data_IF_120265166083
#
_entry.id   IF_120265166083
#
_cell.length_a   1.000
_cell.length_b   1.000
_cell.length_c   1.000
_cell.angle_alpha   90.00
_cell.angle_beta   90.00
_cell.angle_gamma   90.00
#
_symmetry.space_group_name_H-M   'P 1'
#
loop_
_entity.id
_entity.type
_entity.pdbx_description
1 polymer ?
#
# COMPACT_ATOMS: atom_id res chain seq x y z
N UNK A 1 -2.38 -17.71 -17.79
CA UNK A 1 -1.82 -16.14 -17.63
C UNK A 1 -0.37 -16.23 -16.45
N UNK A 2 -0.11 -15.16 -17.21
CA UNK A 2 1.75 -14.58 -16.39
C UNK A 2 1.49 -13.50 -15.37
N UNK A 3 1.60 -13.15 -14.24
CA UNK A 3 1.88 -12.19 -13.57
C UNK A 3 1.95 -10.33 -14.75
N UNK A 4 3.17 -11.06 -15.60
CA UNK A 4 3.19 -9.78 -16.45
C UNK A 4 2.27 -8.98 -17.45
N UNK A 5 1.10 -10.37 -17.73
CA UNK A 5 -0.06 -10.05 -18.86
C UNK A 5 -1.07 -9.38 -17.73
N UNK A 6 -1.12 -10.03 -16.91
CA UNK A 6 -2.17 -9.34 -15.88
C UNK A 6 -1.41 -7.87 -15.45
N UNK A 7 0.24 -7.40 -15.04
CA UNK A 7 0.75 -6.17 -15.28
C UNK A 7 0.06 -5.17 -16.10
N UNK A 8 -0.14 -5.59 -17.50
CA UNK A 8 0.18 -4.76 -18.38
C UNK A 8 -1.15 -4.68 -19.24
N UNK A 9 -1.83 -5.43 -19.02
CA UNK A 9 -3.50 -5.28 -19.03
C UNK A 9 -3.86 -4.14 -18.46
N UNK A 10 -3.74 -4.17 -17.30
CA UNK A 10 -3.92 -3.08 -15.91
C UNK A 10 -3.09 -2.03 -16.24
N UNK A 11 -1.83 -1.97 -16.87
CA UNK A 11 -1.35 -0.57 -16.43
C UNK A 11 -1.79 0.43 -18.20
N UNK A 12 -1.71 -0.46 -19.02
CA UNK A 12 -2.39 0.12 -20.36
C UNK A 12 -3.58 0.51 -20.37
N UNK A 13 -4.62 0.53 -19.19
CA UNK A 13 -5.92 0.92 -19.31
C UNK A 13 -5.81 1.77 -18.40
N UNK A 14 -4.85 2.16 -17.00
CA UNK A 14 -4.73 3.19 -15.90
C UNK A 14 -4.91 4.37 -16.79
N UNK A 15 -5.78 5.34 -15.97
CA UNK A 15 -6.03 6.93 -15.96
C UNK A 15 -5.27 7.34 -15.25
N UNK A 16 -4.44 6.87 -14.12
CA UNK A 16 -3.34 7.40 -12.43
C UNK A 16 -1.96 7.69 -13.56
N UNK A 17 -1.47 9.02 -13.42
CA UNK A 17 -0.48 9.35 -14.23
C UNK A 17 0.35 9.37 -13.40
N UNK A 18 1.43 7.81 -13.48
CA UNK A 18 2.56 7.70 -12.68
C UNK A 18 3.83 8.22 -13.58
N UNK A 19 4.12 9.15 -14.39
CA UNK A 19 5.23 9.74 -14.59
C UNK A 19 4.98 11.16 -13.65
N UNK A 20 3.96 11.71 -13.29
CA UNK A 20 3.30 12.53 -12.00
C UNK A 20 3.81 11.94 -10.70
N UNK A 21 3.63 10.71 -10.25
CA UNK A 21 3.84 10.08 -9.18
C UNK A 21 4.10 8.56 -9.51
N UNK A 22 5.61 8.05 -9.51
CA UNK A 22 6.25 7.04 -10.06
C UNK A 22 5.35 5.91 -9.17
N UNK A 23 5.30 6.13 -7.54
CA UNK A 23 5.29 4.92 -6.36
C UNK A 23 4.06 4.69 -6.52
N UNK A 24 2.91 5.71 -6.81
CA UNK A 24 1.52 5.76 -6.39
C UNK A 24 0.86 6.24 -5.37
N UNK A 25 1.53 6.03 -4.35
CA UNK A 25 1.58 5.98 -2.65
C UNK A 25 2.24 7.69 -2.34
N UNK A 26 1.25 8.48 -1.66
CA UNK A 26 1.50 9.47 -1.91
C UNK A 26 2.79 10.06 -0.40
N UNK A 27 4.36 10.85 -0.21
CA UNK A 27 4.91 10.87 0.65
C UNK A 27 5.65 9.49 0.56
N UNK A 28 6.08 9.04 -0.96
CA UNK A 28 6.56 7.51 -0.78
C UNK A 28 8.21 7.72 -0.03
N UNK A 29 8.52 6.77 0.43
CA UNK A 29 9.72 7.09 1.47
C UNK A 29 9.95 7.72 2.42
N UNK A 30 8.85 7.57 3.28
CA UNK A 30 8.92 9.14 4.62
C UNK A 30 8.39 8.15 5.41
N UNK A 31 7.84 9.03 6.59
CA UNK A 31 7.42 7.81 7.83
C UNK A 31 5.63 8.34 7.57
N UNK A 32 5.50 9.57 6.76
CA UNK A 32 3.89 9.66 6.13
C UNK A 32 3.46 7.97 5.66
N UNK A 33 4.21 7.25 4.84
CA UNK A 33 3.40 5.73 4.83
C UNK A 33 3.15 5.38 5.93
N UNK A 34 4.04 5.13 6.82
CA UNK A 34 3.54 4.26 8.15
C UNK A 34 2.28 4.79 8.41
N UNK A 35 1.91 6.09 9.04
CA UNK A 35 1.23 6.56 8.96
C UNK A 35 -0.22 6.65 8.36
N UNK A 36 0.22 6.52 6.92
CA UNK A 36 -1.14 6.16 6.07
C UNK A 36 -1.34 4.92 5.98
N UNK A 37 -0.40 3.56 5.88
CA UNK A 37 -0.93 2.48 6.03
C UNK A 37 -1.79 2.00 7.31
N UNK A 38 -1.53 2.42 8.62
CA UNK A 38 -2.27 2.29 9.96
C UNK A 38 -3.41 3.04 9.98
N UNK A 39 -3.72 3.97 9.19
CA UNK A 39 -5.13 5.08 8.84
C UNK A 39 -6.27 4.63 8.05
N UNK A 40 -5.29 3.51 6.69
CA UNK A 40 -6.35 2.77 5.70
C UNK A 40 -6.76 2.19 6.38
N UNK A 41 -6.36 1.05 7.11
CA UNK A 41 -6.96 0.04 7.45
C UNK A 41 -8.76 -0.19 7.85
N UNK A 42 -9.47 -0.65 7.53
CA UNK A 42 -11.19 0.11 7.17
C UNK A 42 -11.11 0.98 6.80
N UNK A 43 -10.62 2.03 6.14
CA UNK A 43 -10.81 3.50 6.27
C UNK A 43 -11.27 3.66 4.55
N UNK A 44 -12.34 4.34 3.85
CA UNK A 44 -11.64 4.91 2.72
C UNK A 44 -10.46 6.09 2.40
N UNK A 45 -9.64 5.96 1.47
CA UNK A 45 -8.44 7.01 1.03
C UNK A 45 -8.82 8.50 1.45
N UNK A 46 -10.06 8.46 0.98
CA UNK A 46 -10.31 10.21 1.21
C UNK A 46 -10.66 10.44 2.63
N UNK A 47 -10.86 9.56 3.66
CA UNK A 47 -11.28 9.88 4.84
C UNK A 47 -9.38 9.96 5.12
N UNK A 48 -8.76 9.17 4.94
CA UNK A 48 -7.00 8.91 5.14
C UNK A 48 -6.65 10.61 4.99
N UNK A 49 -6.83 10.61 3.61
CA UNK A 49 -6.09 12.08 3.47
C UNK A 49 -6.84 13.87 4.45
N UNK A 50 -7.72 13.68 4.55
CA UNK A 50 -8.14 14.42 5.68
C UNK A 50 -7.50 14.29 6.91
N UNK A 51 -7.54 12.74 7.84
CA UNK A 51 -6.95 12.82 8.90
C UNK A 51 -5.13 13.10 8.79
N UNK A 52 -4.73 12.63 7.50
CA UNK A 52 -3.19 13.33 7.22
C UNK A 52 -2.78 14.75 7.26
N UNK A 53 -3.94 15.83 6.90
CA UNK A 53 -4.01 16.92 6.46
C UNK A 53 -4.41 17.60 7.80
N UNK A 54 -5.05 16.78 8.43
CA UNK A 54 -5.07 17.43 10.40
C UNK A 54 -3.74 17.38 11.13
N UNK A 55 -3.38 16.21 10.81
CA UNK A 55 -1.79 16.05 11.30
C UNK A 55 -1.05 17.11 10.62
N UNK A 56 -0.95 16.96 9.59
CA UNK A 56 0.44 17.99 8.88
C UNK A 56 -0.21 19.57 9.54
N UNK A 57 -1.77 19.80 9.29
CA UNK A 57 -2.06 21.47 10.15
C UNK A 57 -2.03 21.47 11.41
N UNK A 58 -1.82 20.56 11.97
CA UNK A 58 -1.58 20.19 13.67
C UNK A 58 0.48 20.54 13.84
N UNK A 59 0.87 20.54 12.67
CA UNK A 59 2.31 20.57 12.96
C UNK A 59 3.41 19.45 12.56
N UNK A 60 2.65 18.08 12.59
CA UNK A 60 3.42 16.80 12.72
C UNK A 60 4.32 16.85 11.66
N UNK A 61 5.53 16.34 11.75
CA UNK A 61 6.76 16.88 10.42
C UNK A 61 7.04 15.51 11.23
N UNK A 62 7.69 14.92 12.17
CA UNK A 62 8.60 13.58 12.47
C UNK A 62 7.45 12.76 13.07
N UNK A 63 8.33 11.35 13.48
CA UNK A 63 7.72 9.90 14.35
C UNK A 63 7.54 10.59 15.60
N UNK A 64 8.45 11.47 16.01
CA UNK A 64 8.43 12.13 17.42
C UNK A 64 7.57 13.27 18.03
N UNK A 65 6.79 13.25 16.95
CA UNK A 65 5.70 14.46 16.92
C UNK A 65 4.54 13.73 17.80
N UNK A 66 4.42 12.67 16.42
CA UNK A 66 3.22 11.55 16.74
C UNK A 66 3.51 10.92 18.23
N UNK A 67 4.28 10.79 18.77
CA UNK A 67 4.69 10.17 19.58
C UNK A 67 4.57 10.78 21.02
N UNK A 68 4.81 11.78 20.37
CA UNK A 68 4.91 13.17 21.56
C UNK A 68 3.10 13.83 22.27
N UNK A 69 2.29 13.40 21.07
CA UNK A 69 1.31 13.74 21.25
C UNK A 69 0.34 13.34 22.29
N UNK A 70 -0.87 13.97 23.33
CA UNK A 70 -1.23 13.33 23.81
C UNK A 70 -2.51 12.47 23.31
N UNK A 71 -2.69 11.46 23.71
CA UNK A 71 -3.52 10.40 23.18
C UNK A 71 -4.73 10.86 22.56
N UNK A 72 -5.57 11.76 23.06
CA UNK A 72 -7.20 11.85 22.95
C UNK A 72 -6.87 13.43 21.48
N UNK A 73 -5.90 13.62 22.01
CA UNK A 73 -5.97 15.03 20.68
C UNK A 73 -5.61 14.01 19.17
N UNK A 74 -4.39 13.73 19.40
CA UNK A 74 -4.23 12.30 18.36
C UNK A 74 -5.37 11.82 17.50
N UNK A 75 -6.01 11.15 18.61
CA UNK A 75 -7.21 10.40 18.43
C UNK A 75 -8.15 11.20 17.62
N UNK A 76 -8.54 12.40 18.07
CA UNK A 76 -9.42 13.69 17.36
C UNK A 76 -8.93 14.03 16.35
N UNK A 77 -7.31 14.33 15.92
CA UNK A 77 -6.82 14.36 14.73
C UNK A 77 -6.83 13.50 13.54
N UNK A 78 -7.07 12.30 13.92
CA UNK A 78 -7.39 11.30 13.20
C UNK A 78 -8.58 10.25 12.72
N UNK A 79 -9.71 10.91 13.69
CA UNK A 79 -11.39 10.78 13.94
C UNK A 79 -11.72 10.38 12.01
N UNK A 80 -11.71 11.39 10.94
CA UNK A 80 -12.50 10.96 9.57
C UNK A 80 -11.90 9.63 9.29
N UNK A 81 -10.30 8.88 9.87
CA UNK A 81 -10.70 7.59 9.20
C UNK A 81 -11.12 6.08 10.23
N UNK A 82 -11.78 6.60 10.90
CA UNK A 82 -12.58 5.25 11.68
C UNK A 82 -11.83 4.99 12.84
N UNK A 83 -12.21 3.84 14.00
CA UNK A 83 -11.49 3.53 14.27
C UNK A 83 -10.35 4.08 15.29
N UNK A 84 -10.61 5.19 15.89
CA UNK A 84 -9.83 6.62 15.51
C UNK A 84 -9.02 6.28 17.22
N UNK A 85 -9.62 5.88 17.66
CA UNK A 85 -9.48 5.56 19.33
C UNK A 85 -8.15 4.57 19.47
N UNK A 86 -8.26 2.95 18.45
CA UNK A 86 -7.58 2.18 18.49
C UNK A 86 -6.10 2.26 17.56
N UNK A 87 -6.49 3.30 16.83
CA UNK A 87 -5.60 3.45 15.82
C UNK A 87 -4.36 4.41 16.61
N UNK A 88 -5.16 5.83 17.53
CA UNK A 88 -3.83 6.58 17.74
C UNK A 88 -3.07 5.77 18.81
N UNK A 89 -3.44 4.94 19.76
CA UNK A 89 -2.75 4.27 20.55
C UNK A 89 -1.85 3.41 19.55
N UNK A 90 -2.26 2.35 18.69
CA UNK A 90 -1.16 2.01 17.85
C UNK A 90 -0.14 2.47 16.89
N UNK A 91 -0.53 3.64 16.71
CA UNK A 91 0.31 4.78 16.03
C UNK A 91 1.35 5.51 16.51
N UNK A 92 0.76 6.08 17.83
CA UNK A 92 1.94 6.11 19.08
C UNK A 92 2.75 4.90 19.50
N UNK A 93 2.25 4.00 19.91
CA UNK A 93 2.89 2.77 20.43
C UNK A 93 3.73 2.75 18.93
N UNK A 94 3.88 2.38 18.28
CA UNK A 94 4.61 1.97 16.64
C UNK A 94 5.82 3.36 16.80
N UNK A 95 5.39 4.47 16.66
CA UNK A 95 6.50 5.93 16.52
C UNK A 95 7.28 5.80 17.93
N UNK A 96 6.68 5.45 19.08
CA UNK A 96 7.67 5.15 20.48
C UNK A 96 8.87 3.98 20.01
N UNK A 97 8.15 2.77 19.57
CA UNK A 97 8.80 1.51 18.96
C UNK A 97 10.07 2.29 18.31
N UNK A 98 9.51 2.14 17.04
CA UNK A 98 10.35 3.32 16.03
C UNK A 98 11.63 3.54 16.41
N UNK A 99 11.47 5.38 17.13
CA UNK A 99 12.52 5.42 17.74
C UNK A 99 12.94 5.02 18.96
N UNK A 100 12.56 4.28 19.68
CA UNK A 100 13.26 3.82 20.67
C UNK A 100 14.41 2.43 20.14
N UNK A 101 14.27 1.70 18.77
CA UNK A 101 15.06 1.08 18.34
C UNK A 101 15.70 1.27 17.31
N UNK A 102 15.59 2.45 16.42
CA UNK A 102 16.06 2.86 15.23
C UNK A 102 16.55 4.19 15.51
N UNK A 103 15.86 5.08 16.33
CA UNK A 103 16.89 6.60 16.70
C UNK A 103 15.41 7.44 15.54
N UNK A 104 15.49 7.20 14.60
CA UNK A 104 14.54 7.62 13.57
C UNK A 104 14.36 7.34 12.55
N UNK A 105 13.22 8.22 11.27
CA UNK A 105 12.74 7.33 10.54
C UNK A 105 13.54 6.72 9.01
N UNK A 106 14.89 7.23 9.06
CA UNK A 106 15.85 6.69 7.96
C UNK A 106 16.65 5.70 8.58
N UNK A 107 17.04 5.09 10.06
CA UNK A 107 17.79 4.49 10.45
C UNK A 107 16.56 3.50 10.44
N UNK A 108 15.86 3.55 10.82
CA UNK A 108 14.28 2.31 10.88
C UNK A 108 14.14 1.72 9.18
N UNK A 109 14.30 2.97 8.52
CA UNK A 109 14.18 2.90 6.57
C UNK A 109 14.86 1.48 6.50
N UNK A 110 16.31 2.21 6.60
CA UNK A 110 17.70 0.87 6.25
C UNK A 110 17.38 0.01 6.77
N UNK A 111 16.73 -0.60 8.04
CA UNK A 111 17.45 -1.59 8.61
C UNK A 111 16.20 -2.33 9.57
N UNK A 112 15.05 -2.29 8.85
CA UNK A 112 14.11 -2.63 9.84
C UNK A 112 13.51 -3.85 8.98
N UNK A 113 13.50 -5.16 9.53
CA UNK A 113 13.13 -6.40 9.33
C UNK A 113 11.24 -6.54 9.66
N UNK A 114 11.21 -7.74 8.34
CA UNK A 114 9.39 -7.95 8.03
C UNK A 114 9.09 -8.68 9.19
N UNK A 115 10.49 -9.13 10.51
CA UNK A 115 10.03 -9.97 11.57
C UNK A 115 9.06 -8.68 12.37
N UNK A 116 10.22 -8.28 12.37
CA UNK A 116 10.18 -7.13 13.44
C UNK A 116 9.04 -6.28 12.63
N UNK A 117 8.53 -5.56 11.84
CA UNK A 117 7.14 -5.22 11.90
C UNK A 117 6.40 -6.52 11.88
N UNK A 118 6.06 -7.45 11.57
CA UNK A 118 5.06 -8.22 11.82
C UNK A 118 4.55 -8.42 13.09
N UNK A 119 5.41 -8.69 14.24
CA UNK A 119 5.78 -8.55 15.52
C UNK A 119 4.72 -7.32 16.32
N UNK A 120 4.53 -6.69 15.36
CA UNK A 120 4.08 -5.19 16.05
C UNK A 120 2.50 -5.18 16.23
N UNK A 121 1.73 -4.83 17.25
CA UNK A 121 0.49 -5.25 17.50
C UNK A 121 -0.46 -3.81 16.72
N UNK A 122 -0.85 -4.78 15.92
CA UNK A 122 -1.77 -4.23 14.92
C UNK A 122 -1.40 -3.90 13.57
N UNK A 123 0.03 -4.51 13.47
CA UNK A 123 0.36 -4.70 11.80
C UNK A 123 -0.11 -6.33 11.10
N UNK A 124 -1.04 -6.14 10.24
CA UNK A 124 -1.35 -7.41 9.37
C UNK A 124 -0.18 -6.89 8.14
N UNK A 125 0.18 -8.57 7.43
CA UNK A 125 0.98 -8.31 6.27
C UNK A 125 0.64 -7.39 5.01
N UNK A 126 -0.63 -6.97 4.93
CA UNK A 126 -0.63 -5.73 3.87
C UNK A 126 0.08 -4.42 4.38
N UNK A 127 -0.20 -4.05 5.91
CA UNK A 127 0.29 -3.20 6.00
C UNK A 127 1.85 -2.95 6.52
N UNK A 128 2.04 -3.99 6.90
CA UNK A 128 3.83 -4.66 6.95
C UNK A 128 4.22 -4.63 5.33
N UNK A 129 3.86 -4.85 4.15
CA UNK A 129 4.49 -4.90 3.44
C UNK A 129 3.82 -3.50 2.48
N UNK A 130 2.95 -2.98 2.25
CA UNK A 130 2.98 -1.25 2.49
C UNK A 130 4.11 -0.63 3.24
N UNK A 131 4.29 -0.68 4.50
CA UNK A 131 5.63 0.20 4.94
C UNK A 131 6.75 -0.51 4.24
N UNK A 132 7.36 -1.59 4.00
CA UNK A 132 8.51 -2.27 3.60
C UNK A 132 8.82 -1.57 2.20
N UNK A 133 7.54 -1.63 1.30
CA UNK A 133 7.53 -1.56 -0.13
C UNK A 133 7.48 0.22 -0.08
N UNK A 134 6.58 1.09 0.71
CA UNK A 134 6.37 2.43 0.06
C UNK A 134 7.04 3.33 0.94
N UNK A 135 7.67 2.70 1.89
CA UNK A 135 8.21 3.64 3.20
C UNK A 135 9.48 3.56 3.26
N UNK A 136 9.85 2.16 3.52
CA UNK A 136 11.21 1.32 3.10
C UNK A 136 11.52 1.32 2.05
N UNK A 137 11.15 1.20 0.84
CA UNK A 137 11.93 1.39 -0.73
C UNK A 137 12.27 0.29 -0.81
N UNK A 138 11.61 -1.56 -0.54
CA UNK A 138 12.04 -2.67 -0.61
C UNK A 138 10.88 -2.94 -1.68
N UNK A 139 11.88 -4.11 -2.47
CA UNK A 139 11.31 -4.82 -3.32
C UNK A 139 10.72 -5.90 -3.10
N UNK A 140 9.26 -5.41 -2.57
CA UNK A 140 8.40 -6.36 -2.00
C UNK A 140 6.68 -6.11 -2.73
N UNK A 141 6.17 -6.78 -3.19
CA UNK A 141 4.81 -6.35 -3.78
C UNK A 141 3.77 -6.63 -2.59
N UNK A 142 3.05 -5.40 -2.71
CA UNK A 142 1.79 -5.58 -1.92
C UNK A 142 0.61 -6.42 -2.28
N UNK A 143 -0.10 -7.27 -1.60
CA UNK A 143 -1.53 -8.11 -2.15
C UNK A 143 -1.92 -7.58 -0.77
N UNK A 144 -3.76 -7.01 -1.73
CA UNK A 144 -4.78 -6.34 -0.51
C UNK A 144 -6.47 -7.34 -1.25
N UNK A 145 -7.24 -6.59 -0.98
CA UNK A 145 -8.31 -7.27 -1.38
C UNK A 145 -8.69 -7.32 -2.04
N UNK A 146 -8.31 -6.04 -2.93
CA UNK A 146 -8.28 -5.64 -4.38
C UNK A 146 -7.73 -7.06 -5.63
N UNK A 147 -6.36 -7.13 -5.07
CA UNK A 147 -5.55 -8.04 -5.97
C UNK A 147 -6.84 -9.48 -5.78
N UNK A 148 -6.95 -9.66 -4.75
CA UNK A 148 -7.83 -10.95 -4.33
C UNK A 148 -8.99 -10.98 -5.31
N UNK A 149 -9.55 -9.64 -5.53
CA UNK A 149 -10.77 -9.92 -6.21
C UNK A 149 -10.48 -9.49 -7.79
N UNK A 150 -10.02 -9.30 -8.32
CA UNK A 150 -9.33 -9.62 -9.56
C UNK A 150 -8.50 -10.99 -9.86
N UNK A 151 -7.90 -11.20 -8.97
CA UNK A 151 -7.09 -12.57 -9.27
C UNK A 151 -8.35 -13.78 -9.49
N UNK A 152 -9.38 -13.94 -8.15
CA UNK A 152 -10.38 -14.64 -8.05
C UNK A 152 -11.53 -14.58 -9.18
N UNK A 153 -11.50 -13.11 -10.14
CA UNK A 153 -11.92 -12.92 -11.24
C UNK A 153 -11.92 -13.64 -12.43
N UNK A 154 -10.33 -13.84 -12.15
CA UNK A 154 -9.77 -14.60 -13.60
C UNK A 154 -9.66 -15.75 -13.16
N UNK A 155 -9.81 -16.61 -12.13
CA UNK A 155 -10.41 -17.78 -11.94
C UNK A 155 -8.79 -18.53 -11.03
N UNK A 156 -7.93 -17.18 -10.22
CA UNK A 156 -6.77 -17.71 -9.14
C UNK A 156 -7.82 -17.86 -8.04
N UNK A 157 -7.62 -18.80 -6.82
CA UNK A 157 -7.78 -18.62 -5.59
C UNK A 157 -6.04 -19.37 -4.65
N UNK A 158 -5.49 -18.91 -4.11
CA UNK A 158 -4.54 -18.54 -3.61
C UNK A 158 -4.95 -18.75 -2.20
N UNK A 159 -4.06 -19.95 -1.34
CA UNK A 159 -4.29 -20.34 -0.14
C UNK A 159 -3.71 -19.30 0.93
N UNK A 160 -3.30 -18.70 0.77
CA UNK A 160 -2.45 -17.48 1.64
C UNK A 160 -1.87 -15.96 0.88
N UNK A 161 -2.15 -15.25 1.66
CA UNK A 161 -1.12 -13.85 1.39
C UNK A 161 0.12 -13.94 0.64
N UNK A 162 0.86 -14.95 1.12
CA UNK A 162 2.29 -14.85 0.60
C UNK A 162 2.12 -15.79 -0.87
N UNK A 163 0.95 -16.83 -1.15
CA UNK A 163 1.22 -17.88 -2.27
C UNK A 163 0.58 -16.27 -3.56
N UNK A 164 -0.19 -15.55 -3.11
CA UNK A 164 -0.63 -14.44 -3.88
C UNK A 164 0.25 -13.50 -4.13
N UNK A 165 1.20 -13.20 -3.37
CA UNK A 165 2.50 -12.52 -3.51
C UNK A 165 3.59 -12.88 -4.27
N UNK A 166 3.80 -14.12 -4.13
CA UNK A 166 4.79 -14.41 -4.73
C UNK A 166 4.39 -14.79 -6.29
N UNK A 167 3.41 -15.07 -6.29
CA UNK A 167 2.65 -15.05 -7.65
C UNK A 167 2.97 -13.82 -8.65
N UNK A 168 2.62 -12.71 -7.59
CA UNK A 168 2.33 -11.44 -8.40
C UNK A 168 4.02 -10.96 -8.55
N UNK A 169 5.19 -11.11 -7.79
CA UNK A 169 6.58 -11.29 -7.41
C UNK A 169 7.20 -12.24 -8.71
N UNK A 170 6.58 -13.32 -9.36
CA UNK A 170 6.71 -13.52 -10.26
C UNK A 170 7.23 -13.06 -11.84
N UNK A 171 6.93 -12.10 -11.56
CA UNK A 171 6.92 -11.11 -13.24
C UNK A 171 7.86 -11.39 -14.04
N UNK A 172 7.79 -11.46 -14.48
CA UNK A 172 8.68 -11.32 -16.02
C UNK A 172 9.22 -9.55 -16.41
N UNK A 173 10.43 -9.45 -15.65
CA UNK A 173 10.88 -8.11 -15.13
C UNK A 173 11.06 -7.39 -16.71
N UNK A 174 12.09 -8.27 -17.65
CA UNK A 174 12.57 -8.28 -18.77
C UNK A 174 11.27 -7.92 -20.00
N UNK A 175 10.42 -8.21 -19.53
CA UNK A 175 8.95 -7.61 -20.86
C UNK A 175 8.70 -6.78 -20.40
N UNK A 176 8.30 -6.48 -18.75
CA UNK A 176 8.08 -4.71 -18.29
C UNK A 176 8.71 -3.87 -18.86
N UNK A 177 10.49 -4.03 -18.76
CA UNK A 177 11.07 -3.03 -18.86
C UNK A 177 11.25 -2.67 -20.35
N UNK A 178 10.96 -3.72 -21.53
CA UNK A 178 10.82 -3.59 -22.90
C UNK A 178 9.59 -2.80 -22.79
N UNK A 179 8.38 -2.94 -22.14
CA UNK A 179 7.07 -2.45 -22.64
C UNK A 179 7.09 -0.77 -21.89
N UNK A 180 7.46 -0.54 -20.74
CA UNK A 180 7.57 0.64 -19.93
C UNK A 180 8.44 1.26 -20.15
N UNK A 181 9.52 0.78 -19.97
CA UNK A 181 10.89 1.58 -19.81
C UNK A 181 11.87 1.07 -18.71
N UNK A 182 12.82 1.72 -18.65
CA UNK A 182 13.79 0.87 -17.47
C UNK A 182 13.76 1.79 -16.15
N UNK A 183 12.57 0.75 -15.07
CA UNK A 183 12.50 1.13 -13.69
C UNK A 183 13.12 0.40 -12.50
N UNK A 184 12.88 0.87 -11.69
CA UNK A 184 13.46 -0.20 -10.45
C UNK A 184 12.68 -1.28 -10.04
N UNK A 185 12.95 -2.17 -9.11
CA UNK A 185 12.54 -3.56 -9.47
C UNK A 185 10.74 -2.77 -7.78
N UNK A 186 11.55 -1.73 -6.94
CA UNK A 186 10.86 -1.03 -5.60
C UNK A 186 9.10 -0.25 -6.83
N UNK A 187 10.08 0.88 -7.68
CA UNK A 187 9.57 0.97 -8.68
C UNK A 187 8.16 0.51 -9.24
N UNK A 188 8.15 -0.85 -9.75
CA UNK A 188 7.53 -1.72 -10.51
C UNK A 188 6.23 -2.63 -9.57
N UNK A 189 6.85 -2.55 -8.34
CA UNK A 189 5.75 -3.29 -7.11
C UNK A 189 4.77 -2.06 -6.60
N UNK A 190 5.10 -0.97 -6.91
CA UNK A 190 4.28 0.05 -6.21
C UNK A 190 3.64 0.69 -7.26
N UNK A 191 4.06 0.25 -8.60
CA UNK A 191 3.25 0.46 -9.92
C UNK A 191 2.40 -0.46 -10.22
N UNK A 192 2.51 -1.79 -9.77
CA UNK A 192 1.53 -2.88 -10.21
C UNK A 192 0.86 -3.02 -9.13
N UNK A 193 1.12 -3.00 -7.87
CA UNK A 193 -0.17 -2.54 -6.45
C UNK A 193 -0.99 -1.29 -6.70
N UNK A 194 -0.46 -0.16 -7.56
CA UNK A 194 -1.00 0.89 -7.53
C UNK A 194 -2.14 0.99 -9.12
N UNK A 195 -1.93 0.27 -9.74
CA UNK A 195 -2.39 0.09 -11.06
C UNK A 195 -3.88 -1.27 -10.66
N UNK A 196 -3.75 -2.25 -10.08
CA UNK A 196 -4.65 -3.13 -9.41
C UNK A 196 -5.72 -2.11 -8.27
N UNK A 197 -4.94 -1.43 -7.38
CA UNK A 197 -5.91 -0.47 -6.90
C UNK A 197 -6.87 0.82 -7.42
N UNK A 198 -6.44 1.46 -8.56
CA UNK A 198 -6.80 2.14 -9.50
C UNK A 198 -8.15 1.35 -10.19
N UNK A 199 -7.44 0.41 -10.76
CA UNK A 199 -8.45 -0.07 -11.87
C UNK A 199 -9.50 -0.46 -10.61
N UNK A 200 -9.95 -1.27 -9.91
CA UNK A 200 -10.62 -1.22 -8.61
C UNK A 200 -11.75 -0.52 -8.55
N UNK A 201 -11.11 0.86 -8.34
CA UNK A 201 -11.73 2.14 -7.69
C UNK A 201 -12.45 2.34 -8.82
N UNK A 202 -12.20 2.22 -10.34
CA UNK A 202 -13.14 2.33 -11.49
C UNK A 202 -13.92 1.33 -11.56
N UNK A 203 -13.61 -0.03 -11.58
CA UNK A 203 -14.26 -0.97 -12.49
C UNK A 203 -15.51 -1.95 -11.16
N UNK A 204 -14.87 -1.97 -9.82
CA UNK A 204 -15.28 -2.44 -9.03
C UNK A 204 -16.57 -2.06 -7.82
N UNK A 205 -17.89 -2.55 -8.03
CA UNK A 205 -18.92 -1.30 -7.13
C UNK A 205 -19.33 -2.79 -6.29
N UNK A 206 -19.40 -2.78 -5.07
CA UNK A 206 -19.57 -3.53 -4.23
C UNK A 206 -18.68 -4.70 -4.08
N UNK A 207 -19.05 -5.94 -4.89
CA UNK A 207 -18.31 -7.24 -5.28
C UNK A 207 -18.51 -7.32 -6.53
N UNK A 208 -18.31 -6.67 -7.59
CA UNK A 208 -19.00 -7.14 -9.03
C UNK A 208 -18.08 -5.62 -9.90
N UNK A 209 -17.57 -6.71 -10.60
CA UNK A 209 -16.98 -5.98 -12.19
C UNK A 209 -17.82 -5.63 -12.83
N UNK A 210 -17.77 -4.37 -13.77
CA UNK A 210 -18.31 -3.78 -14.79
C UNK A 210 -18.00 -4.64 -16.03
N UNK A 211 -18.99 -4.50 -17.15
CA UNK A 211 -18.57 -5.03 -18.16
C UNK A 211 -17.45 -4.93 -19.16
N UNK A 212 -17.09 -3.43 -18.94
CA UNK A 212 -15.66 -3.76 -19.60
C UNK A 212 -14.02 -4.70 -18.77
N UNK A 213 -14.66 -4.42 -17.32
CA UNK A 213 -13.10 -5.22 -16.92
C UNK A 213 -13.52 -7.00 -16.85
N UNK A 214 -14.85 -7.15 -17.44
CA UNK A 214 -15.09 -8.73 -17.26
C UNK A 214 -14.45 -8.87 -19.10
N UNK A 215 -14.65 -7.87 -20.16
CA UNK A 215 -14.10 -7.98 -21.60
C UNK A 215 -12.40 -8.23 -20.94
N UNK A 216 -11.58 -7.59 -20.59
CA UNK A 216 -10.40 -7.33 -20.34
C UNK A 216 -9.99 -8.25 -19.39
N UNK A 217 -10.79 -9.04 -18.81
CA UNK A 217 -10.36 -10.10 -18.56
C UNK A 217 -10.36 -11.83 -19.56
N UNK A 218 -11.82 -11.29 -19.95
CA UNK A 218 -11.77 -12.46 -21.33
C UNK A 218 -11.03 -12.38 -21.45
N UNK A 219 -10.14 -11.56 -22.16
CA UNK A 219 -8.85 -11.13 -23.21
C UNK A 219 -7.56 -11.78 -22.85
N UNK A 220 -7.19 -11.74 -21.65
CA UNK A 220 -6.20 -11.65 -21.07
C UNK A 220 -5.90 -13.38 -20.51
N UNK A 221 -7.20 -14.14 -20.28
CA UNK A 221 -7.26 -15.73 -19.57
C UNK A 221 -7.01 -16.15 -20.96
N UNK A 222 -6.58 -15.50 -22.33
CA UNK A 222 -6.93 -17.14 -23.47
C UNK A 222 -5.55 -16.93 -23.47
#
# INVERSE_FOLDING_TARGET
MRSVELFLALDGVCEFDFELNRHWWPDYGSFWVIVGAILTQNAKWSSVEKSLANLRDYGVKELSDIANLDIEVLSELIKPSGFYNTKAKRLSMLCNKIIDKFGNFDEFASSVSFEWLIAQNGLGLESVYSILCFGCGRDVMVVDSYTNRILSALGYEFESYEEAREWLEGIDRDEVYKAIGDISDNELFCRYHGVIVEFCKSHLKGAKFDDFALSLFSEISI
#
